data_IF_858114407238
#
_entry.id   IF_858114407238
#
_cell.length_a   1.000
_cell.length_b   1.000
_cell.length_c   1.000
_cell.angle_alpha   90.00
_cell.angle_beta   90.00
_cell.angle_gamma   90.00
#
_symmetry.space_group_name_H-M   'P 1'
#
loop_
_entity.id
_entity.type
_entity.pdbx_description
1 polymer ?
#
# COMPACT_ATOMS: atom_id res chain seq x y z
N UNK A 1 20.50 8.00 -17.82
CA UNK A 1 19.51 7.29 -17.80
C UNK A 1 18.07 8.02 -17.03
N UNK A 2 18.09 8.50 -15.97
CA UNK A 2 17.02 9.08 -15.51
C UNK A 2 16.32 9.77 -16.72
N UNK A 3 17.33 10.84 -17.56
CA UNK A 3 16.50 11.89 -18.90
C UNK A 3 15.96 11.27 -19.77
N UNK A 4 16.69 10.15 -20.13
CA UNK A 4 16.19 9.03 -20.76
C UNK A 4 14.75 8.70 -21.09
N UNK A 5 14.37 7.91 -19.44
CA UNK A 5 13.11 7.42 -18.67
C UNK A 5 12.11 8.58 -19.20
N UNK A 6 12.46 9.62 -18.68
CA UNK A 6 11.64 11.44 -18.70
C UNK A 6 11.28 11.61 -19.72
N UNK A 7 12.55 11.66 -20.87
CA UNK A 7 12.13 12.08 -22.45
C UNK A 7 11.68 11.40 -22.81
N UNK A 8 11.68 9.56 -23.27
CA UNK A 8 11.27 8.95 -24.50
C UNK A 8 10.19 8.02 -23.81
N UNK A 9 10.12 7.78 -22.40
CA UNK A 9 9.36 6.42 -21.96
C UNK A 9 8.15 7.19 -20.90
N UNK A 10 7.72 8.17 -21.12
CA UNK A 10 6.70 8.85 -19.69
C UNK A 10 5.32 7.73 -20.30
N UNK A 11 4.96 7.56 -21.36
CA UNK A 11 3.76 6.63 -20.97
C UNK A 11 3.70 5.78 -20.36
N UNK A 12 5.05 5.10 -20.73
CA UNK A 12 5.35 3.66 -20.31
C UNK A 12 5.55 3.33 -18.20
N UNK A 13 6.39 4.81 -18.00
CA UNK A 13 6.07 5.26 -16.53
C UNK A 13 4.92 5.49 -16.18
N UNK A 14 4.69 6.12 -16.83
CA UNK A 14 2.54 6.71 -16.56
C UNK A 14 1.92 5.17 -16.26
N UNK A 15 2.08 4.53 -17.06
CA UNK A 15 1.58 2.84 -17.19
C UNK A 15 1.84 2.10 -15.87
N UNK A 16 3.22 2.14 -15.80
CA UNK A 16 3.55 1.40 -14.92
C UNK A 16 3.16 1.67 -13.34
N UNK A 17 3.35 3.10 -13.04
CA UNK A 17 2.60 4.15 -11.56
C UNK A 17 1.47 3.29 -11.61
N UNK A 18 0.29 3.67 -12.62
CA UNK A 18 -1.17 3.35 -12.11
C UNK A 18 -1.36 1.85 -12.35
N UNK A 19 -0.84 0.97 -12.71
CA UNK A 19 -0.42 -0.67 -12.60
C UNK A 19 -0.14 -1.18 -11.29
N UNK A 20 1.02 -0.20 -10.57
CA UNK A 20 1.40 -0.86 -9.11
C UNK A 20 0.33 -0.37 -8.26
N UNK A 21 -0.45 0.49 -8.17
CA UNK A 21 -1.83 1.10 -7.78
C UNK A 21 -3.09 0.17 -7.95
N UNK A 22 -3.22 -0.52 -8.74
CA UNK A 22 -4.19 -1.21 -9.28
C UNK A 22 -4.28 -2.44 -8.32
N UNK A 23 -5.90 -2.13 -7.65
CA UNK A 23 -5.74 -3.97 -6.94
C UNK A 23 -6.06 -5.51 -7.78
N UNK A 24 -6.04 -4.98 -9.37
CA UNK A 24 -6.57 -5.64 -9.99
C UNK A 24 -5.24 -6.35 -10.97
N UNK A 25 -4.23 -5.48 -10.90
CA UNK A 25 -3.12 -5.85 -11.08
C UNK A 25 -1.83 -6.44 -10.61
N UNK A 26 -1.64 -7.75 -10.96
CA UNK A 26 -0.63 -8.56 -10.57
C UNK A 26 1.10 -8.24 -10.21
N UNK A 27 1.79 -7.91 -9.13
CA UNK A 27 2.53 -7.65 -8.60
C UNK A 27 3.99 -8.72 -10.21
N UNK A 28 3.41 -10.16 -10.61
CA UNK A 28 3.91 -10.25 -11.89
C UNK A 28 4.02 -9.52 -13.36
N UNK A 29 2.84 -9.29 -13.19
CA UNK A 29 2.60 -8.33 -14.76
C UNK A 29 3.37 -7.14 -14.89
N UNK A 30 3.31 -6.41 -13.58
CA UNK A 30 4.00 -5.01 -13.14
C UNK A 30 5.66 -5.35 -13.16
N UNK A 31 6.12 -6.29 -12.99
CA UNK A 31 7.74 -6.60 -13.36
C UNK A 31 8.03 -7.04 -14.71
N UNK A 32 6.66 -7.06 -15.15
CA UNK A 32 7.14 -7.96 -17.29
C UNK A 32 6.91 -6.41 -17.59
N UNK A 33 6.41 -5.21 -17.04
CA UNK A 33 6.14 -4.00 -17.58
C UNK A 33 7.67 -3.29 -17.65
N UNK A 34 7.96 -3.12 -16.38
CA UNK A 34 9.28 -2.86 -16.10
C UNK A 34 10.84 -3.49 -16.71
N UNK A 35 10.90 -4.94 -16.99
CA UNK A 35 11.89 -5.06 -17.69
C UNK A 35 11.87 -4.74 -18.96
N UNK A 36 10.32 -4.54 -19.54
CA UNK A 36 10.40 -4.18 -20.69
C UNK A 36 10.75 -3.25 -21.10
N UNK A 37 10.68 -1.97 -20.07
CA UNK A 37 11.03 -0.76 -19.88
C UNK A 37 12.96 -0.51 -19.59
N UNK A 38 13.18 -1.17 -19.09
CA UNK A 38 14.69 -1.18 -18.76
C UNK A 38 15.06 -1.63 -20.29
N UNK A 39 14.73 -2.86 -20.88
CA UNK A 39 15.40 -3.32 -22.19
C UNK A 39 15.68 -2.38 -23.21
N UNK A 40 13.81 -1.68 -23.39
CA UNK A 40 13.80 -0.75 -24.53
C UNK A 40 14.24 0.76 -24.06
N UNK A 41 14.82 1.31 -22.85
CA UNK A 41 15.29 2.19 -22.35
C UNK A 41 17.25 2.26 -22.60
N UNK A 42 17.71 0.81 -22.81
CA UNK A 42 18.97 0.35 -22.72
C UNK A 42 19.14 0.84 -24.36
N UNK A 43 18.39 0.07 -24.98
CA UNK A 43 18.37 0.39 -26.57
C UNK A 43 18.51 1.62 -27.19
N UNK A 44 17.48 2.25 -26.16
CA UNK A 44 16.97 3.69 -27.02
C UNK A 44 18.68 4.40 -26.60
N UNK A 45 18.62 4.73 -25.29
CA UNK A 45 20.41 5.37 -24.50
C UNK A 45 21.51 4.89 -25.53
N UNK A 46 21.32 3.67 -26.22
CA UNK A 46 22.72 3.00 -27.39
C UNK A 46 22.52 3.86 -28.33
N UNK A 47 20.75 3.24 -29.07
CA UNK A 47 20.90 4.80 -30.15
C UNK A 47 21.59 6.16 -30.08
N UNK A 48 20.74 6.37 -29.23
CA UNK A 48 21.18 8.72 -28.93
C UNK A 48 22.48 8.26 -28.51
N UNK A 49 23.46 7.60 -28.56
CA UNK A 49 24.64 7.67 -27.98
C UNK A 49 25.01 8.25 -26.83
N UNK A 50 23.85 8.29 -25.60
CA UNK A 50 23.56 9.04 -24.42
C UNK A 50 24.39 7.85 -23.22
N UNK A 51 25.20 7.93 -22.27
CA UNK A 51 25.94 7.30 -21.22
C UNK A 51 25.01 6.20 -20.50
N UNK A 52 25.37 4.98 -20.88
CA UNK A 52 24.19 3.73 -20.11
C UNK A 52 24.53 3.82 -18.81
N UNK A 53 24.93 4.60 -17.70
CA UNK A 53 25.15 4.38 -16.92
C UNK A 53 23.86 4.84 -15.76
N UNK A 54 23.64 4.40 -14.61
CA UNK A 54 22.80 4.75 -13.82
C UNK A 54 23.63 5.59 -12.47
N UNK A 55 22.99 6.78 -12.60
CA UNK A 55 23.61 7.50 -11.07
C UNK A 55 22.36 7.93 -10.04
N UNK A 56 22.63 8.50 -9.19
CA UNK A 56 22.02 8.83 -8.20
C UNK A 56 20.93 10.33 -8.95
N UNK A 57 19.71 10.39 -8.46
CA UNK A 57 18.91 11.05 -9.57
C UNK A 57 19.64 12.53 -8.75
N UNK A 58 19.86 13.57 -9.36
CA UNK A 58 20.24 15.30 -8.68
C UNK A 58 19.25 15.74 -8.35
N UNK A 59 19.36 16.49 -7.38
CA UNK A 59 17.93 17.09 -6.46
C UNK A 59 17.74 17.95 -7.21
N UNK A 60 18.36 19.05 -7.46
CA UNK A 60 17.85 20.35 -8.37
C UNK A 60 17.60 20.52 -9.42
N UNK A 61 17.94 19.29 -10.42
CA UNK A 61 17.25 18.48 -11.05
C UNK A 61 15.45 18.33 -11.19
N UNK A 62 15.43 17.57 -9.83
CA UNK A 62 14.08 16.82 -10.04
C UNK A 62 13.20 18.12 -9.16
N UNK A 63 13.93 19.51 -8.38
CA UNK A 63 12.96 20.26 -7.95
C UNK A 63 12.60 21.07 -9.70
N UNK A 64 13.71 21.38 -10.51
CA UNK A 64 13.44 21.98 -11.57
C UNK A 64 11.85 21.18 -12.49
N UNK A 65 11.69 19.87 -12.60
CA UNK A 65 11.24 19.08 -13.00
C UNK A 65 10.05 18.95 -12.21
N UNK A 66 9.56 18.85 -10.86
CA UNK A 66 8.10 19.40 -10.10
C UNK A 66 7.88 20.30 -10.28
N UNK A 67 8.91 21.52 -10.60
CA UNK A 67 8.18 22.95 -10.73
C UNK A 67 7.51 23.55 -12.34
N UNK A 68 8.42 22.26 -13.30
CA UNK A 68 7.73 22.46 -14.64
C UNK A 68 6.43 21.99 -14.85
N UNK A 69 5.68 21.28 -13.45
CA UNK A 69 4.10 20.43 -13.86
C UNK A 69 4.24 19.23 -14.88
N UNK A 70 5.68 18.69 -14.82
CA UNK A 70 5.44 17.03 -15.22
C UNK A 70 4.97 16.06 -13.80
N UNK A 71 4.57 15.54 -14.64
CA UNK A 71 3.50 14.40 -13.09
C UNK A 71 4.58 13.80 -12.44
N UNK A 72 4.24 13.78 -11.07
CA UNK A 72 5.00 13.44 -10.36
C UNK A 72 4.66 11.84 -9.76
N UNK A 73 4.08 11.29 -10.80
CA UNK A 73 3.43 9.61 -10.73
C UNK A 73 4.67 9.43 -11.81
N UNK A 74 5.33 9.94 -13.11
CA UNK A 74 6.38 10.10 -14.09
C UNK A 74 7.74 10.10 -13.87
N UNK A 75 8.04 11.26 -12.62
CA UNK A 75 8.97 11.49 -12.06
C UNK A 75 9.66 10.61 -11.00
N UNK A 76 8.06 10.10 -10.17
CA UNK A 76 9.06 9.33 -8.75
C UNK A 76 9.06 7.62 -9.76
N UNK A 77 8.20 6.98 -10.55
CA UNK A 77 8.28 6.14 -10.88
C UNK A 77 9.97 5.89 -11.94
N UNK A 78 10.27 6.78 -12.54
CA UNK A 78 11.65 6.86 -13.01
C UNK A 78 12.53 7.14 -12.48
N UNK A 79 12.67 7.86 -10.84
CA UNK A 79 13.17 7.88 -9.80
C UNK A 79 13.69 6.16 -9.73
N UNK A 80 12.62 5.33 -9.13
CA UNK A 80 12.47 3.93 -8.61
C UNK A 80 13.04 3.02 -9.42
N UNK A 81 12.89 3.47 -11.28
CA UNK A 81 13.60 2.64 -12.09
C UNK A 81 14.90 2.94 -11.82
N UNK A 82 15.59 4.06 -11.49
CA UNK A 82 16.73 4.49 -11.66
C UNK A 82 17.26 3.78 -10.39
N UNK A 83 16.85 3.91 -9.08
CA UNK A 83 17.15 3.31 -8.00
C UNK A 83 17.46 1.77 -7.48
N UNK A 84 16.69 1.07 -8.59
CA UNK A 84 16.19 -0.30 -8.67
C UNK A 84 17.40 -1.13 -9.77
N UNK A 85 18.64 -0.27 -9.67
CA UNK A 85 19.51 -0.40 -10.72
C UNK A 85 21.17 0.55 -9.83
N UNK A 86 20.84 1.01 -8.95
CA UNK A 86 22.09 1.92 -7.53
C UNK A 86 21.80 0.79 -6.34
N UNK A 87 23.20 0.22 -5.83
CA UNK A 87 23.56 0.23 -4.46
C UNK A 87 22.82 0.43 -3.31
N UNK A 88 22.22 -0.35 -2.80
CA UNK A 88 21.62 0.13 -1.55
C UNK A 88 22.01 1.35 -0.86
N UNK A 89 23.05 1.47 -0.56
CA UNK A 89 23.86 3.03 0.25
C UNK A 89 23.06 3.90 -0.19
N UNK A 90 23.85 3.85 -1.68
CA UNK A 90 23.40 4.96 -2.70
C UNK A 90 21.67 5.19 -2.61
N UNK A 91 20.98 4.11 -2.69
CA UNK A 91 19.37 4.45 -2.72
C UNK A 91 19.11 5.21 -1.41
N UNK A 92 20.08 4.62 -0.19
CA UNK A 92 19.12 5.26 1.47
C UNK A 92 19.60 6.60 1.34
N UNK A 93 20.41 7.23 1.28
CA UNK A 93 21.77 8.48 0.53
C UNK A 93 20.30 9.37 0.02
N UNK A 94 19.79 8.35 -1.08
CA UNK A 94 18.63 9.58 -1.60
C UNK A 94 17.76 9.83 -1.37
N UNK A 95 16.80 8.63 -0.77
CA UNK A 95 15.38 8.91 0.33
C UNK A 95 15.81 10.24 1.52
N UNK A 96 16.85 10.11 2.00
CA UNK A 96 17.39 10.82 3.41
C UNK A 96 17.42 12.13 2.85
N UNK A 97 18.32 12.52 1.35
CA UNK A 97 18.10 13.79 0.83
C UNK A 97 17.03 14.33 0.45
N UNK A 98 15.89 13.06 -0.14
CA UNK A 98 14.63 14.26 -0.58
C UNK A 98 13.68 14.22 0.45
N UNK A 99 13.72 13.58 1.99
CA UNK A 99 12.82 14.08 2.71
C UNK A 99 13.44 15.62 3.56
N UNK A 100 14.67 15.38 3.43
CA UNK A 100 15.44 16.72 4.07
C UNK A 100 14.93 18.06 2.57
N UNK A 101 14.77 17.91 1.98
CA UNK A 101 14.61 18.69 0.97
C UNK A 101 12.53 19.09 1.19
N UNK A 102 12.34 20.37 1.19
CA UNK A 102 10.75 20.99 1.73
C UNK A 102 10.24 20.90 -0.03
N UNK A 103 10.96 21.18 -0.67
CA UNK A 103 10.24 21.66 -2.41
C UNK A 103 10.26 20.21 -2.96
N UNK A 104 10.92 18.71 -2.40
CA UNK A 104 10.45 17.70 -3.33
C UNK A 104 9.81 16.83 -1.90
N UNK A 105 9.18 17.62 -1.01
CA UNK A 105 8.36 16.46 0.03
C UNK A 105 7.20 15.75 -1.03
N UNK A 106 6.64 16.23 -1.63
CA UNK A 106 5.29 15.21 -2.43
C UNK A 106 5.99 14.32 -3.35
N UNK A 107 7.35 14.73 -3.91
CA UNK A 107 8.62 13.17 -4.56
C UNK A 107 8.31 12.41 -3.90
N UNK A 108 8.86 12.86 -2.71
CA UNK A 108 9.66 12.21 -1.65
C UNK A 108 8.59 10.85 -0.96
N UNK A 109 7.30 11.51 -0.73
CA UNK A 109 6.26 10.70 -0.43
C UNK A 109 5.64 9.68 -1.42
N UNK A 110 5.90 10.40 -2.99
CA UNK A 110 5.67 9.09 -4.00
C UNK A 110 6.55 8.31 -4.16
N UNK A 111 7.74 8.53 -3.78
CA UNK A 111 9.08 7.69 -4.37
C UNK A 111 8.83 6.33 -3.20
N UNK A 112 8.78 7.09 -1.58
CA UNK A 112 8.63 5.85 -0.84
C UNK A 112 7.55 5.15 -0.76
N UNK A 113 6.49 5.61 -0.90
CA UNK A 113 5.67 4.75 -1.40
C UNK A 113 5.25 3.66 -2.28
N UNK A 114 5.82 4.49 -3.33
CA UNK A 114 6.34 3.90 -4.59
C UNK A 114 7.76 2.23 -3.94
N UNK A 115 8.75 2.06 -3.62
CA UNK A 115 9.18 1.68 -2.92
C UNK A 115 8.86 0.33 -1.97
N UNK A 116 8.34 0.94 -1.05
CA UNK A 116 6.90 -0.21 -0.44
C UNK A 116 6.09 -0.68 -1.19
N UNK A 117 5.64 -0.61 -2.15
CA UNK A 117 4.95 -1.26 -3.28
C UNK A 117 5.83 -2.23 -4.13
N UNK A 118 7.21 -1.71 -3.89
CA UNK A 118 8.04 -2.82 -5.23
C UNK A 118 8.98 -3.42 -4.27
N UNK A 119 8.85 -3.65 -2.44
CA UNK A 119 9.41 -4.89 -1.62
C UNK A 119 9.57 -6.11 -2.14
N UNK A 120 9.45 -6.19 -3.74
CA UNK A 120 9.72 -7.90 -4.15
C UNK A 120 11.67 -7.76 -4.71
N UNK A 121 11.45 -6.08 -4.89
CA UNK A 121 13.19 -6.21 -4.88
C UNK A 121 14.05 -6.53 -3.44
N UNK A 122 14.87 -7.49 -3.14
CA UNK A 122 15.35 -7.88 -2.05
C UNK A 122 16.31 -6.21 -1.58
N UNK A 123 16.86 -5.87 -2.51
CA UNK A 123 17.24 -4.56 -2.19
C UNK A 123 16.93 -3.22 -1.97
N UNK A 124 16.11 -3.44 -2.24
CA UNK A 124 15.11 -2.37 -1.51
C UNK A 124 14.16 -2.59 -0.19
N UNK A 125 13.60 -4.19 -0.17
CA UNK A 125 13.13 -4.31 1.06
C UNK A 125 13.76 -3.97 2.81
N UNK A 126 14.63 -3.46 3.13
CA UNK A 126 15.29 -2.87 4.01
C UNK A 126 15.57 -1.54 3.69
N UNK A 127 14.83 -0.54 3.06
CA UNK A 127 15.02 0.53 2.63
C UNK A 127 14.34 1.33 3.55
N UNK A 128 13.10 0.72 4.05
CA UNK A 128 11.73 1.57 4.58
C UNK A 128 11.51 1.25 6.17
N UNK A 129 11.83 1.89 6.69
CA UNK A 129 11.23 1.19 8.23
C UNK A 129 9.85 2.09 8.39
N UNK A 130 9.17 1.84 9.96
CA UNK A 130 8.16 2.38 9.76
C UNK A 130 7.62 3.90 10.00
N UNK A 131 9.23 4.39 10.86
CA UNK A 131 9.10 5.39 11.10
C UNK A 131 9.36 6.37 9.90
N UNK A 132 10.21 5.92 9.02
CA UNK A 132 10.39 6.61 6.93
C UNK A 132 9.06 6.29 6.24
N UNK A 133 8.15 5.51 6.77
CA UNK A 133 6.69 5.21 6.08
C UNK A 133 5.71 6.25 6.93
N UNK A 134 6.09 6.60 8.30
CA UNK A 134 5.10 7.51 8.72
C UNK A 134 5.27 8.94 8.60
N UNK A 135 6.73 9.52 8.63
CA UNK A 135 7.14 10.83 8.11
C UNK A 135 6.25 11.18 6.47
N UNK A 136 6.62 10.00 6.11
CA UNK A 136 6.56 10.14 4.15
C UNK A 136 4.98 10.35 4.11
N UNK A 137 4.17 9.22 4.43
CA UNK A 137 2.74 9.71 4.38
C UNK A 137 2.05 10.37 5.50
N UNK A 138 2.43 11.00 6.46
CA UNK A 138 1.62 11.84 7.34
C UNK A 138 1.86 13.24 7.17
N UNK A 139 0.66 14.21 7.47
CA UNK A 139 0.66 15.44 6.81
C UNK A 139 1.38 16.37 7.73
N UNK A 140 2.07 16.82 7.36
CA UNK A 140 3.49 17.61 7.72
C UNK A 140 3.64 18.74 8.39
N UNK A 141 2.54 18.97 9.41
CA UNK A 141 2.07 19.90 10.25
C UNK A 141 2.16 19.05 11.53
N UNK A 142 3.38 19.31 12.02
CA UNK A 142 3.99 18.74 13.57
C UNK A 142 3.51 17.52 14.20
N UNK A 143 4.82 16.91 14.56
CA UNK A 143 4.41 15.96 15.52
C UNK A 143 5.76 15.13 15.57
N UNK A 144 6.54 15.48 16.12
CA UNK A 144 8.56 14.47 16.04
C UNK A 144 8.42 13.47 17.63
N UNK A 145 7.57 13.88 18.50
CA UNK A 145 7.62 13.02 19.97
C UNK A 145 6.44 11.77 19.77
N UNK A 146 5.63 12.13 19.35
CA UNK A 146 4.30 11.48 19.24
C UNK A 146 4.05 10.38 18.18
N UNK A 147 5.59 10.41 17.45
CA UNK A 147 5.81 9.41 16.12
C UNK A 147 6.27 8.21 16.90
N UNK A 148 7.44 8.61 17.51
CA UNK A 148 8.36 7.30 17.78
C UNK A 148 7.25 6.30 18.87
N UNK A 149 6.55 6.83 19.60
CA UNK A 149 5.70 5.82 20.06
C UNK A 149 4.54 5.17 19.34
N UNK A 150 4.04 5.87 18.76
CA UNK A 150 2.70 5.14 17.56
C UNK A 150 3.52 4.27 17.21
N UNK A 151 4.81 4.59 16.20
CA UNK A 151 5.10 3.54 15.54
C UNK A 151 6.08 2.26 16.47
N UNK A 152 6.61 2.65 17.62
CA UNK A 152 6.89 1.10 18.51
C UNK A 152 5.57 0.86 18.64
N UNK A 153 4.96 1.42 19.39
CA UNK A 153 3.19 0.39 19.85
C UNK A 153 2.87 -0.53 18.60
N UNK A 154 3.37 0.07 16.74
CA UNK A 154 2.20 -0.54 15.93
C UNK A 154 3.28 -1.55 15.77
N UNK A 155 4.87 -1.26 16.25
CA UNK A 155 6.20 -2.68 15.80
C UNK A 155 5.71 -3.77 17.02
N UNK A 156 5.26 -3.61 17.95
CA UNK A 156 5.36 -4.13 19.23
C UNK A 156 4.13 -5.34 18.91
N UNK A 157 3.50 -5.37 18.60
CA UNK A 157 2.22 -6.58 17.81
C UNK A 157 1.82 -7.05 19.70
N UNK A 158 1.47 -6.08 20.17
CA UNK A 158 0.57 -6.28 21.17
C UNK A 158 -1.03 -6.69 21.84
N UNK A 159 -0.89 -8.22 21.06
CA UNK A 159 -2.36 -8.02 21.02
C UNK A 159 -3.59 -8.41 22.73
N UNK A 160 -2.51 -7.94 23.68
CA UNK A 160 -3.17 -7.96 25.13
C UNK A 160 -2.86 -6.06 25.38
N UNK A 161 -2.71 -5.31 24.21
CA UNK A 161 -3.32 -3.84 24.78
C UNK A 161 -4.21 -3.72 24.78
N UNK A 162 -4.46 -2.48 26.02
CA UNK A 162 -5.63 -1.94 26.35
C UNK A 162 -6.27 -1.44 25.51
N UNK A 163 -7.72 -1.00 25.12
CA UNK A 163 -8.57 -0.72 24.47
C UNK A 163 -8.46 0.75 24.08
N UNK A 164 -7.95 1.70 25.79
CA UNK A 164 -8.09 3.09 25.70
C UNK A 164 -6.50 3.52 25.29
N UNK A 165 -5.19 2.71 24.88
CA UNK A 165 -3.91 2.58 24.03
C UNK A 165 -4.11 2.23 22.76
N UNK A 166 -5.55 1.49 22.31
CA UNK A 166 -5.52 1.38 21.45
C UNK A 166 -6.05 2.23 20.15
N UNK A 167 -6.94 3.44 21.11
CA UNK A 167 -8.01 4.59 20.89
C UNK A 167 -6.62 5.68 20.74
N UNK A 168 -5.73 5.64 21.40
CA UNK A 168 -4.69 6.93 21.65
C UNK A 168 -4.16 6.54 19.98
N UNK A 169 -3.41 5.30 19.89
CA UNK A 169 -2.78 5.04 18.57
C UNK A 169 -3.53 5.19 17.48
N UNK A 170 -5.00 4.91 17.47
CA UNK A 170 -5.75 5.42 16.29
C UNK A 170 -6.06 6.69 15.89
N UNK A 171 -6.37 7.10 16.97
CA UNK A 171 -6.26 8.67 16.92
C UNK A 171 -4.88 9.42 16.56
N UNK A 172 -4.16 9.35 16.79
CA UNK A 172 -2.77 9.75 16.45
C UNK A 172 -2.67 9.13 14.95
N UNK A 173 -3.24 8.42 14.56
CA UNK A 173 -2.93 8.07 12.81
C UNK A 173 -3.81 8.43 11.90
N UNK A 174 -5.11 8.36 12.89
CA UNK A 174 -5.97 9.36 12.52
C UNK A 174 -5.64 11.34 11.88
N UNK A 175 -5.51 11.78 13.05
CA UNK A 175 -5.16 13.15 12.67
C UNK A 175 -3.72 13.30 11.75
N UNK A 176 -2.94 12.50 11.72
CA UNK A 176 -1.71 12.57 10.59
C UNK A 176 -2.56 12.19 9.30
N UNK A 177 -3.72 12.18 8.87
CA UNK A 177 -4.51 11.87 7.82
C UNK A 177 -3.63 10.41 7.21
N UNK A 178 -3.37 9.28 7.83
CA UNK A 178 -3.16 8.09 7.88
C UNK A 178 -3.85 6.71 8.03
N UNK A 179 -5.56 7.40 7.86
CA UNK A 179 -6.64 6.38 7.60
C UNK A 179 -5.91 5.00 6.75
N UNK A 180 -6.14 5.84 5.50
CA UNK A 180 -5.92 4.92 4.15
C UNK A 180 -4.70 4.65 3.85
N UNK A 181 -3.58 4.60 4.81
CA UNK A 181 -2.34 3.94 4.73
C UNK A 181 -1.97 2.50 5.31
N UNK A 182 -1.09 2.19 4.92
CA UNK A 182 -0.28 0.32 4.94
C UNK A 182 0.45 0.48 6.65
N UNK A 183 0.35 1.96 7.42
CA UNK A 183 0.77 2.10 8.71
C UNK A 183 -0.65 1.29 9.50
N UNK A 184 -1.72 2.25 9.33
CA UNK A 184 -3.36 1.93 9.68
C UNK A 184 -3.77 0.41 9.29
N UNK A 185 -3.12 -0.14 8.52
CA UNK A 185 -3.82 -1.72 7.77
C UNK A 185 -2.27 -2.29 8.86
N UNK A 186 -1.29 -2.04 8.51
CA UNK A 186 -0.19 -2.83 9.73
C UNK A 186 -0.58 -3.17 11.10
N UNK A 187 -1.36 -1.93 11.57
CA UNK A 187 -1.64 -1.49 13.57
C UNK A 187 -3.20 -2.50 13.07
N UNK A 188 -4.34 -2.02 12.44
CA UNK A 188 -5.44 -3.34 12.52
C UNK A 188 -4.76 -4.13 12.48
N UNK A 189 -4.11 -4.94 11.21
CA UNK A 189 -4.05 -6.09 11.30
C UNK A 189 -3.00 -7.07 12.46
N UNK A 190 -2.83 -6.29 13.46
CA UNK A 190 -2.23 -6.80 14.52
C UNK A 190 -2.71 -6.92 15.97
N UNK A 191 -4.30 -6.61 15.38
CA UNK A 191 -5.53 -6.75 16.60
C UNK A 191 -6.31 -7.74 16.55
N UNK A 192 -6.98 -8.31 17.91
CA UNK A 192 -7.72 -9.35 18.25
C UNK A 192 -8.84 -9.17 16.99
N UNK A 193 -10.25 -10.06 17.39
CA UNK A 193 -11.64 -9.56 16.84
C UNK A 193 -12.25 -8.81 17.75
N UNK A 194 -12.11 -8.66 18.88
CA UNK A 194 -12.76 -7.82 19.95
C UNK A 194 -12.13 -6.69 19.95
N UNK A 195 -10.45 -6.39 19.85
CA UNK A 195 -10.10 -5.02 19.66
C UNK A 195 -10.92 -4.09 18.69
N UNK A 196 -10.39 -4.92 17.59
CA UNK A 196 -10.96 -4.42 16.01
C UNK A 196 -12.55 -3.71 16.49
N UNK A 197 -13.38 -4.92 16.72
CA UNK A 197 -14.64 -4.40 17.17
C UNK A 197 -14.83 -3.02 17.55
N UNK A 198 -14.62 -3.31 19.07
CA UNK A 198 -14.26 -2.00 19.80
C UNK A 198 -14.03 -0.69 19.26
N UNK A 199 -12.67 -1.13 18.24
CA UNK A 199 -12.25 0.49 17.68
C UNK A 199 -13.05 0.89 16.64
N UNK A 200 -13.66 -0.46 16.04
CA UNK A 200 -14.43 0.13 14.63
C UNK A 200 -16.16 0.05 15.56
N UNK A 201 -16.24 0.14 16.55
CA UNK A 201 -17.70 1.07 16.91
C UNK A 201 -17.14 2.48 17.36
N UNK A 202 -15.89 2.52 17.74
CA UNK A 202 -15.28 3.91 18.12
C UNK A 202 -15.21 5.15 17.14
N UNK A 203 -15.01 4.80 15.88
CA UNK A 203 -14.26 5.18 14.73
C UNK A 203 -15.86 5.43 13.83
N UNK A 204 -16.69 4.32 13.66
CA UNK A 204 -18.09 5.21 13.27
C UNK A 204 -18.89 6.41 14.35
N UNK A 205 -18.07 6.78 15.44
CA UNK A 205 -18.64 7.88 16.12
C UNK A 205 -17.61 9.10 15.99
N UNK A 206 -16.51 8.92 15.06
CA UNK A 206 -15.79 10.10 14.88
C UNK A 206 -15.16 10.57 13.92
N UNK A 207 -15.89 9.31 12.99
CA UNK A 207 -14.91 8.91 11.53
C UNK A 207 -16.50 9.75 10.48
N UNK A 208 -15.58 9.77 9.10
CA UNK A 208 -16.98 10.02 8.37
C UNK A 208 -17.21 8.26 7.69
N UNK A 209 -18.55 8.23 6.88
CA UNK A 209 -18.56 6.80 6.21
C UNK A 209 -17.56 6.35 5.62
N UNK A 210 -17.61 7.17 4.72
CA UNK A 210 -15.90 6.34 3.97
C UNK A 210 -14.68 6.41 4.39
N UNK A 211 -14.49 6.66 5.94
CA UNK A 211 -13.53 6.34 6.98
C UNK A 211 -13.29 5.44 7.71
N UNK A 212 -14.65 5.21 7.94
CA UNK A 212 -15.23 3.86 8.85
C UNK A 212 -15.29 2.57 8.16
N UNK A 213 -15.42 2.60 6.67
CA UNK A 213 -15.73 1.25 5.83
C UNK A 213 -13.76 0.93 5.80
N UNK A 214 -13.07 2.50 5.46
CA UNK A 214 -11.35 1.96 5.38
C UNK A 214 -10.92 1.45 6.86
N UNK A 215 -11.42 1.68 7.75
CA UNK A 215 -10.91 0.89 8.90
C UNK A 215 -11.36 -0.49 9.24
N UNK A 216 -12.98 -0.96 8.63
CA UNK A 216 -13.10 -2.43 8.97
C UNK A 216 -12.66 -2.98 7.81
N UNK A 217 -12.58 -2.70 6.59
CA UNK A 217 -11.92 -3.17 5.70
C UNK A 217 -10.49 -3.44 5.58
N UNK A 218 -9.78 -2.50 6.31
CA UNK A 218 -7.83 -2.68 6.53
C UNK A 218 -7.74 -4.05 7.71
N UNK A 219 -8.67 -4.08 8.49
CA UNK A 219 -8.70 -5.00 9.56
C UNK A 219 -8.32 -6.40 9.05
N UNK A 220 -8.73 -6.83 7.56
CA UNK A 220 -8.71 -8.07 7.39
C UNK A 220 -10.23 -8.97 7.77
N UNK A 221 -11.24 -8.61 8.23
CA UNK A 221 -12.01 -9.11 8.85
C UNK A 221 -13.01 -9.79 7.98
N UNK A 222 -13.00 -10.79 7.05
CA UNK A 222 -13.86 -11.06 6.11
C UNK A 222 -15.46 -10.70 6.10
N UNK A 223 -15.66 -11.05 7.40
CA UNK A 223 -17.24 -11.15 7.92
C UNK A 223 -17.41 -9.64 7.99
N UNK A 224 -16.86 -8.60 7.52
CA UNK A 224 -17.28 -7.25 7.65
C UNK A 224 -17.49 -6.75 6.15
N UNK A 225 -17.19 -7.65 5.01
CA UNK A 225 -17.51 -7.19 3.42
C UNK A 225 -18.66 -7.48 3.57
N UNK A 226 -19.82 -7.81 3.97
CA UNK A 226 -21.35 -7.46 3.56
C UNK A 226 -21.64 -6.16 4.26
N UNK A 227 -21.16 -5.91 5.16
CA UNK A 227 -21.30 -4.36 5.76
C UNK A 227 -21.11 -3.19 4.98
N UNK A 228 -19.70 -3.22 4.44
CA UNK A 228 -19.11 -2.29 3.80
C UNK A 228 -19.68 -2.66 2.19
N UNK A 229 -20.35 -3.40 1.98
CA UNK A 229 -21.18 -3.35 0.50
C UNK A 229 -22.45 -2.96 0.61
N UNK A 230 -22.84 -3.21 1.49
CA UNK A 230 -24.23 -2.36 2.05
C UNK A 230 -24.15 -0.97 1.76
N UNK A 231 -23.32 -0.79 2.41
CA UNK A 231 -22.59 0.87 2.74
C UNK A 231 -22.04 1.35 1.24
N UNK A 232 -22.09 1.08 0.22
CA UNK A 232 -21.23 1.50 -1.02
C UNK A 232 -22.41 2.95 -1.83
N UNK A 233 -23.75 2.75 -0.96
CA UNK A 233 -24.74 4.36 -2.01
C UNK A 233 -23.87 5.44 -0.85
N UNK A 234 -23.36 5.15 0.47
CA UNK A 234 -23.21 6.33 0.82
C UNK A 234 -21.93 6.72 1.45
N UNK A 235 -20.97 6.65 0.39
CA UNK A 235 -19.92 7.19 0.54
C UNK A 235 -19.45 7.91 -0.86
N UNK A 236 -18.78 8.86 -0.83
CA UNK A 236 -18.11 9.22 -1.55
C UNK A 236 -17.64 9.25 -2.94
N UNK A 237 -16.57 8.13 -2.54
CA UNK A 237 -15.50 7.12 -3.05
C UNK A 237 -15.98 5.54 -3.24
N UNK A 238 -16.78 5.09 -3.73
CA UNK A 238 -17.02 4.12 -4.21
C UNK A 238 -16.03 2.83 -4.37
N UNK A 239 -15.10 3.19 -5.66
CA UNK A 239 -14.27 2.94 -6.03
C UNK A 239 -12.81 2.63 -5.38
N UNK A 240 -12.82 3.11 -3.71
CA UNK A 240 -12.14 3.13 -2.85
C UNK A 240 -11.64 1.99 -1.98
N UNK A 241 -13.27 1.85 -1.72
CA UNK A 241 -14.01 0.87 -0.97
C UNK A 241 -13.84 -0.62 -2.08
N UNK A 242 -14.21 -0.75 -2.99
CA UNK A 242 -14.16 -1.65 -4.06
C UNK A 242 -12.90 -2.36 -3.99
N UNK A 243 -11.98 -1.40 -3.93
CA UNK A 243 -10.38 -1.46 -4.20
C UNK A 243 -9.91 -2.48 -2.66
N UNK A 244 -10.65 -1.88 -1.69
CA UNK A 244 -10.35 -2.82 -0.44
C UNK A 244 -10.88 -3.92 -0.47
N UNK A 245 -12.41 -4.10 -0.97
CA UNK A 245 -12.76 -5.27 -1.09
C UNK A 245 -12.13 -6.48 -1.46
N UNK A 246 -11.50 -5.84 -2.82
CA UNK A 246 -10.23 -6.73 -3.62
C UNK A 246 -9.12 -7.09 -2.99
N UNK A 247 -8.87 -6.22 -2.41
CA UNK A 247 -7.45 -6.74 -1.79
C UNK A 247 -7.74 -7.21 -0.73
N UNK A 248 -8.43 -7.32 0.58
CA UNK A 248 -8.85 -7.92 1.44
C UNK A 248 -9.39 -9.64 0.67
N UNK A 249 -9.81 -9.62 -0.21
CA UNK A 249 -10.44 -10.87 -0.67
C UNK A 249 -9.51 -11.54 -1.91
N UNK A 250 -8.96 -10.71 -2.61
CA UNK A 250 -8.25 -10.93 -3.50
C UNK A 250 -8.88 -12.12 -4.68
N UNK A 251 -8.70 -13.07 -5.43
CA UNK A 251 -9.41 -14.10 -5.65
C UNK A 251 -10.45 -14.49 -5.72
N UNK A 252 -10.64 -14.64 -4.10
CA UNK A 252 -11.89 -15.03 -3.29
C UNK A 252 -13.53 -14.49 -3.86
N UNK A 253 -13.15 -12.79 -4.38
CA UNK A 253 -14.22 -12.12 -4.83
C UNK A 253 -14.81 -12.91 -5.85
N UNK A 254 -14.02 -13.46 -6.49
CA UNK A 254 -14.40 -13.88 -7.85
C UNK A 254 -15.37 -15.33 -7.81
N UNK A 255 -15.97 -15.56 -6.63
CA UNK A 255 -17.21 -16.34 -6.16
C UNK A 255 -17.99 -16.06 -5.88
N UNK A 256 -18.43 -14.35 -5.10
CA UNK A 256 -18.97 -13.66 -4.63
C UNK A 256 -19.61 -12.87 -5.87
N UNK A 257 -18.84 -12.06 -6.79
CA UNK A 257 -18.93 -11.43 -7.95
C UNK A 257 -18.30 -11.43 -9.13
N UNK A 258 -18.47 -11.72 -10.19
CA UNK A 258 -17.88 -11.91 -11.51
C UNK A 258 -16.55 -10.73 -11.67
N UNK A 259 -15.71 -11.16 -12.45
CA UNK A 259 -14.57 -10.25 -12.36
C UNK A 259 -14.99 -8.95 -13.46
N UNK A 260 -15.77 -8.95 -14.59
CA UNK A 260 -16.61 -7.55 -15.46
C UNK A 260 -17.33 -7.14 -14.52
N UNK A 261 -17.91 -7.29 -13.34
CA UNK A 261 -18.49 -6.28 -12.63
C UNK A 261 -17.63 -5.66 -11.92
N UNK A 262 -16.75 -6.84 -11.12
CA UNK A 262 -15.81 -6.23 -10.09
C UNK A 262 -15.00 -4.67 -10.74
N UNK A 263 -14.39 -5.14 -11.69
CA UNK A 263 -14.06 -4.08 -12.57
C UNK A 263 -14.60 -2.87 -13.14
N UNK A 264 -15.79 -2.95 -13.31
CA UNK A 264 -16.77 -1.83 -13.98
C UNK A 264 -17.44 -1.07 -12.93
N UNK A 265 -17.21 -1.89 -11.50
CA UNK A 265 -17.65 -1.16 -10.44
C UNK A 265 -16.76 -0.22 -9.69
N UNK A 266 -14.82 -0.89 -10.40
CA UNK A 266 -14.11 0.17 -9.52
C UNK A 266 -13.61 1.09 -10.35
N UNK A 267 -13.87 1.25 -11.62
CA UNK A 267 -14.45 2.52 -12.87
C UNK A 267 -15.38 3.46 -12.40
N UNK A 268 -16.02 3.24 -10.64
CA UNK A 268 -17.34 4.09 -10.77
C UNK A 268 -18.52 4.52 -11.35
N UNK A 269 -18.80 2.53 -12.57
CA UNK A 269 -20.10 2.55 -13.31
C UNK A 269 -21.31 2.41 -11.98
N UNK A 270 -22.53 2.58 -12.20
CA UNK A 270 -23.17 3.27 -11.51
C UNK A 270 -24.21 1.31 -11.13
N UNK A 271 -24.20 1.31 -12.29
CA UNK A 271 -25.12 0.12 -12.75
C UNK A 271 -24.26 -0.84 -12.77
N UNK A 272 -23.31 -1.05 -12.65
CA UNK A 272 -22.06 -2.10 -12.22
C UNK A 272 -21.93 -2.06 -10.40
N UNK A 273 -22.14 -0.56 -9.86
CA UNK A 273 -21.82 -0.70 -8.58
C UNK A 273 -23.47 -1.41 -7.80
N UNK A 274 -24.66 -1.37 -8.47
CA UNK A 274 -25.66 -2.03 -8.17
C UNK A 274 -25.46 -3.45 -8.51
N UNK A 275 -24.86 -4.07 -9.72
CA UNK A 275 -24.80 -5.66 -10.01
C UNK A 275 -24.17 -5.92 -8.29
N UNK A 276 -22.91 -5.24 -8.55
CA UNK A 276 -21.88 -5.86 -7.40
C UNK A 276 -22.68 -6.31 -5.89
N UNK A 277 -23.16 -5.47 -5.75
CA UNK A 277 -24.07 -5.46 -3.90
C UNK A 277 -25.10 -6.65 -4.50
N UNK A 278 -25.96 -6.60 -5.29
CA UNK A 278 -26.79 -7.31 -5.63
C UNK A 278 -25.93 -9.01 -5.90
N UNK A 279 -24.98 -9.47 -6.59
CA UNK A 279 -24.55 -10.46 -6.64
C UNK A 279 -23.27 -11.08 -5.37
N UNK A 280 -23.08 -9.90 -4.82
CA UNK A 280 -22.63 -10.01 -3.39
C UNK A 280 -23.32 -10.42 -1.93
N UNK A 281 -24.58 -9.87 -2.09
CA UNK A 281 -25.50 -10.42 -1.23
C UNK A 281 -26.55 -11.89 -1.39
N UNK A 282 -26.58 -12.29 -3.04
CA UNK A 282 -26.69 -13.17 -3.48
C UNK A 282 -25.95 -14.18 -3.11
N UNK A 283 -24.54 -14.46 -3.31
CA UNK A 283 -23.93 -15.24 -2.83
C UNK A 283 -23.17 -15.60 -1.72
N UNK A 284 -23.24 -14.69 -0.78
CA UNK A 284 -22.69 -14.36 0.45
C UNK A 284 -23.09 -15.48 1.32
N UNK A 285 -24.12 -15.82 1.24
CA UNK A 285 -25.23 -17.01 2.47
C UNK A 285 -24.36 -18.75 1.64
N UNK A 286 -23.79 -18.81 0.94
CA UNK A 286 -23.58 -19.90 0.23
C UNK A 286 -21.67 -20.09 0.91
N UNK A 287 -21.34 -18.99 1.13
CA UNK A 287 -19.94 -19.05 1.41
C UNK A 287 -19.83 -18.35 3.03
N UNK A 288 -20.42 -18.17 3.78
CA UNK A 288 -20.59 -17.36 4.72
C UNK A 288 -20.03 -18.40 6.12
N UNK A 289 -20.09 -19.61 6.32
CA UNK A 289 -19.72 -20.35 7.38
C UNK A 289 -18.43 -20.31 6.98
N UNK A 290 -17.46 -20.54 5.78
CA UNK A 290 -16.30 -20.70 5.18
C UNK A 290 -15.27 -19.31 5.51
N UNK A 291 -16.18 -18.14 5.31
CA UNK A 291 -15.59 -17.09 5.08
C UNK A 291 -15.81 -15.77 6.23
N UNK A 292 -16.75 -16.06 6.78
CA UNK A 292 -16.69 -15.40 7.99
C UNK A 292 -15.69 -14.90 9.44
N UNK A 293 -14.84 -16.80 9.44
CA UNK A 293 -14.07 -16.88 10.27
C UNK A 293 -12.46 -16.67 9.69
N UNK A 294 -12.60 -16.70 8.48
CA UNK A 294 -11.04 -15.50 8.02
C UNK A 294 -10.51 -14.32 7.97
N UNK A 295 -9.32 -14.33 8.49
CA UNK A 295 -8.49 -12.81 8.33
C UNK A 295 -7.96 -13.09 7.22
N UNK A 296 -8.12 -12.13 5.95
CA UNK A 296 -7.51 -12.41 4.66
C UNK A 296 -6.45 -11.33 4.53
N UNK A 297 -5.76 -10.72 3.26
CA UNK A 297 -5.50 -10.30 2.78
C UNK A 297 -4.51 -11.11 1.34
N UNK A 298 -5.04 -10.34 0.15
CA UNK A 298 -5.38 -10.55 -1.13
C UNK A 298 -5.68 -11.93 -1.03
N UNK A 299 -6.81 -12.47 -0.19
CA UNK A 299 -7.52 -13.87 -0.39
C UNK A 299 -6.55 -14.84 0.49
N UNK A 300 -5.77 -14.53 1.18
CA UNK A 300 -4.41 -15.21 1.80
C UNK A 300 -4.70 -15.31 3.49
N UNK A 301 -4.81 -16.46 4.37
CA UNK A 301 -4.60 -16.01 5.47
C UNK A 301 -3.77 -15.60 5.85
N UNK A 302 -3.41 -14.40 7.05
CA UNK A 302 -2.20 -13.88 7.82
C UNK A 302 -0.92 -15.03 8.76
N UNK A 303 -1.36 -16.03 8.29
CA UNK A 303 -0.62 -17.45 9.16
C UNK A 303 -0.27 -18.29 7.95
N UNK A 304 -0.65 -18.01 6.41
CA UNK A 304 -0.20 -18.80 5.66
C UNK A 304 1.19 -18.79 5.19
N UNK A 305 2.05 -19.19 4.68
CA UNK A 305 3.40 -19.40 4.29
C UNK A 305 3.10 -19.24 2.47
N UNK A 306 3.16 -18.39 1.92
CA UNK A 306 3.10 -17.79 0.47
C UNK A 306 4.29 -18.07 -0.01
N UNK A 307 4.59 -19.13 -1.71
CA UNK A 307 5.33 -18.89 -2.58
C UNK A 307 5.46 -18.01 -3.21
N UNK A 308 6.69 -17.67 -3.95
CA UNK A 308 6.68 -16.63 -5.03
C UNK A 308 5.65 -16.56 -5.73
N UNK A 309 4.62 -17.34 -6.24
CA UNK A 309 4.07 -17.75 -7.32
C UNK A 309 3.28 -16.94 -6.60
N UNK A 310 2.61 -17.37 -5.72
CA UNK A 310 1.23 -16.72 -4.40
C UNK A 310 1.34 -15.16 -4.41
N UNK A 311 2.92 -14.87 -4.37
CA UNK A 311 3.17 -13.76 -3.84
C UNK A 311 3.17 -12.84 -5.62
N UNK A 312 3.84 -13.00 -5.88
CA UNK A 312 3.36 -12.58 -7.51
C UNK A 312 2.14 -12.07 -7.92
N UNK A 313 1.00 -13.02 -7.55
CA UNK A 313 -0.28 -13.49 -8.36
C UNK A 313 -0.99 -11.99 -7.57
N UNK A 314 -0.24 -11.76 -6.30
CA UNK A 314 -1.23 -10.38 -5.31
C UNK A 314 -1.04 -9.18 -6.40
N UNK A 315 -1.89 -8.02 -5.70
CA UNK A 315 -1.59 -6.66 -5.96
C UNK A 315 -0.43 -6.19 -5.17
N UNK A 316 0.46 -5.36 -6.14
CA UNK A 316 1.31 -4.62 -5.23
C UNK A 316 1.36 -4.35 -3.87
N UNK A 317 -0.43 -3.40 -3.30
CA UNK A 317 -0.21 -2.86 -1.99
C UNK A 317 -0.57 -4.24 -1.11
N UNK A 318 -1.57 -5.22 -1.61
CA UNK A 318 -1.22 -6.07 -0.73
C UNK A 318 -0.38 -7.12 -0.35
N UNK A 319 0.90 -7.44 -1.64
CA UNK A 319 2.04 -7.82 -1.20
C UNK A 319 2.80 -7.53 -0.51
N UNK A 320 3.17 -5.93 -0.25
CA UNK A 320 3.49 -4.89 0.61
C UNK A 320 3.03 -4.88 1.78
N UNK A 321 1.84 -5.19 1.74
CA UNK A 321 1.03 -5.33 3.76
C UNK A 321 1.59 -6.56 3.86
N UNK A 322 1.59 -7.58 3.45
CA UNK A 322 2.18 -8.90 3.73
C UNK A 322 3.02 -9.20 4.62
N UNK A 323 4.32 -8.64 3.32
CA UNK A 323 5.75 -8.44 3.73
C UNK A 323 5.84 -7.52 4.75
N UNK A 324 5.32 -6.32 5.34
CA UNK A 324 5.31 -5.53 6.63
C UNK A 324 4.74 -6.16 7.90
N UNK A 325 3.76 -6.90 7.62
CA UNK A 325 2.85 -7.57 8.32
C UNK A 325 3.94 -9.25 9.06
N UNK A 326 4.56 -9.73 8.37
CA UNK A 326 4.99 -10.69 8.37
C UNK A 326 6.79 -10.69 9.12
N UNK A 327 7.07 -9.31 8.10
CA UNK A 327 8.29 -9.02 9.15
C UNK A 327 8.00 -8.36 10.71
N UNK A 328 7.13 -7.52 10.82
CA UNK A 328 7.08 -6.98 12.19
C UNK A 328 6.56 -8.01 13.19
N UNK A 329 5.87 -9.17 13.19
CA UNK A 329 5.36 -9.93 13.63
C UNK A 329 6.53 -10.80 13.92
N UNK A 330 7.32 -11.20 13.07
CA UNK A 330 8.79 -11.83 13.25
C UNK A 330 9.96 -11.10 14.41
N UNK A 331 9.85 -10.05 13.73
CA UNK A 331 10.80 -8.76 15.48
C UNK A 331 9.91 -9.03 16.56
N UNK A 332 9.07 -8.87 16.64
CA UNK A 332 8.27 -8.89 18.00
C UNK A 332 8.33 -10.23 18.49
N UNK A 333 8.41 -11.11 18.00
CA UNK A 333 8.55 -12.74 18.84
C UNK A 333 10.00 -12.54 19.53
N UNK A 334 10.80 -12.25 18.75
CA UNK A 334 12.53 -12.15 18.69
C UNK A 334 12.41 -11.35 19.57
N UNK A 335 12.02 -10.21 20.07
CA UNK A 335 11.90 -9.23 21.48
C UNK A 335 11.56 -9.98 22.33
N UNK A 336 10.34 -10.53 22.45
CA UNK A 336 9.83 -11.67 23.60
C UNK A 336 10.75 -12.75 23.91
N UNK A 337 11.65 -13.16 22.88
CA UNK A 337 12.20 -14.37 23.60
C UNK A 337 13.73 -14.13 24.44
N UNK A 338 14.09 -12.75 23.26
CA UNK A 338 15.29 -12.26 24.23
C UNK A 338 14.83 -11.52 25.98
N UNK A 339 13.72 -11.27 25.71
CA UNK A 339 13.42 -10.48 27.63
C UNK A 339 13.07 -11.91 28.23
N UNK A 340 12.91 -13.64 27.75
CA UNK A 340 12.49 -14.20 28.41
C UNK A 340 13.77 -15.11 29.07
N UNK A 341 15.01 -14.75 28.03
CA UNK A 341 16.34 -15.66 28.44
C UNK A 341 17.33 -15.14 29.37
#
# INVERSE_FOLDING_TARGET
>A
MLSTYLSNHQAQLLHISKAQCCPFTSVGYVKTLKKKLLEITWLTAKKNNTPQCFTQPDLTQLSALVTSKQSLDVISQACIEVMANLPQTINLAFINALLNSPSLHGLAKAVIYKVLLQQHSFNLIALIDLNTLYFALANSAEQEVTTAETVALISAFNPNANIKLLKHVFDELYKSGLVNSPLMSLFLLSLSWEQVNALSNYASHVLTVDDTLHVLLQSGYVKLVPLACMSLNQVENPTAIIALIRRMLGDKLDLLVSYDIQLSAFNAEQQALDAFKQQLQQNWPKYEEKLCVQRLVAGKALNHKLNAIEMSAMDCYSQAIFNLYTYYKSMAKNVKAEAQA
#
